data_IF_150748511530
#
_entry.id   IF_150748511530
#
_cell.length_a   1.000
_cell.length_b   1.000
_cell.length_c   1.000
_cell.angle_alpha   90.00
_cell.angle_beta   90.00
_cell.angle_gamma   90.00
#
_symmetry.space_group_name_H-M   'P 1'
#
loop_
_entity.id
_entity.type
_entity.pdbx_description
1 polymer ?
#
# COMPACT_ATOMS: atom_id res chain seq x y z
N UNK A 1 5.17 1.34 85.62
CA UNK A 1 4.30 2.29 83.89
C UNK A 1 3.75 1.41 83.41
N UNK A 2 2.52 1.05 82.94
CA UNK A 2 1.65 0.51 81.92
C UNK A 2 1.45 0.66 80.82
N UNK A 3 1.69 0.36 79.83
CA UNK A 3 0.84 0.26 78.36
C UNK A 3 0.96 1.27 77.47
N UNK A 4 0.92 1.31 75.81
CA UNK A 4 0.71 0.37 74.98
C UNK A 4 1.58 0.30 73.70
N UNK A 5 1.42 -0.20 72.49
CA UNK A 5 2.65 -0.92 71.55
C UNK A 5 2.09 0.13 70.01
N UNK A 6 3.09 0.19 69.50
CA UNK A 6 3.11 0.84 67.92
C UNK A 6 2.54 -0.40 67.06
N UNK A 7 1.21 -1.03 67.54
CA UNK A 7 0.32 -1.74 66.22
C UNK A 7 -0.18 -0.72 65.08
N UNK A 8 0.42 -0.14 63.97
CA UNK A 8 -0.12 0.79 63.23
C UNK A 8 0.68 0.79 61.75
N UNK A 9 1.34 -0.09 60.92
CA UNK A 9 1.81 -0.65 59.55
C UNK A 9 1.46 -1.68 58.63
N UNK A 10 0.99 -2.28 59.93
CA UNK A 10 0.51 -3.64 59.13
C UNK A 10 -0.43 -3.62 58.07
N UNK A 11 -1.69 -2.58 58.27
CA UNK A 11 -2.69 -2.61 57.68
C UNK A 11 -2.88 -1.61 56.43
N UNK A 12 -2.05 -1.13 55.91
CA UNK A 12 -1.90 -0.43 54.63
C UNK A 12 -1.34 -0.69 53.50
N UNK A 13 -0.01 -1.66 53.65
CA UNK A 13 0.21 -2.63 52.69
C UNK A 13 -0.66 -3.52 52.11
N UNK A 14 -1.43 -4.43 53.39
CA UNK A 14 -2.48 -5.50 52.95
C UNK A 14 -3.52 -5.03 51.91
N UNK A 15 -3.67 -3.72 52.05
CA UNK A 15 -5.02 -2.69 51.60
C UNK A 15 -4.24 -2.65 50.10
N UNK A 16 -3.38 -2.11 50.05
CA UNK A 16 -2.60 -1.51 48.76
C UNK A 16 -2.26 -2.94 47.97
N UNK A 17 -1.78 -4.10 47.99
CA UNK A 17 -1.59 -5.08 47.54
C UNK A 17 -3.13 -5.89 46.95
N UNK A 18 -3.99 -6.22 47.69
CA UNK A 18 -5.17 -6.44 47.31
C UNK A 18 -6.30 -5.56 46.52
N UNK A 19 -5.71 -3.98 46.60
CA UNK A 19 -6.56 -3.23 45.14
C UNK A 19 -5.52 -3.52 44.34
N UNK A 20 -4.23 -3.76 44.13
CA UNK A 20 -3.40 -4.10 42.97
C UNK A 20 -3.55 -5.38 42.47
N UNK A 21 -4.08 -6.46 43.39
CA UNK A 21 -4.41 -7.88 42.19
C UNK A 21 -5.62 -7.47 41.93
N UNK A 22 -6.69 -6.84 42.40
CA UNK A 22 -7.94 -6.55 41.77
C UNK A 22 -8.27 -5.60 40.14
N UNK A 23 -7.23 -4.94 40.46
CA UNK A 23 -6.88 -3.90 39.13
C UNK A 23 -6.09 -5.35 38.33
N UNK A 24 -5.01 -5.88 38.38
CA UNK A 24 -4.26 -6.87 37.60
C UNK A 24 -5.42 -8.14 37.16
N UNK A 25 -6.07 -8.39 37.86
CA UNK A 25 -7.52 -9.27 37.46
C UNK A 25 -8.66 -8.85 36.53
N UNK A 26 -8.99 -7.45 36.68
CA UNK A 26 -9.36 -6.78 36.01
C UNK A 26 -8.92 -6.60 34.54
N UNK A 27 -7.68 -6.10 34.44
CA UNK A 27 -6.67 -5.92 33.61
C UNK A 27 -6.67 -6.98 32.23
N UNK A 28 -6.43 -8.31 33.06
CA UNK A 28 -6.42 -9.66 32.63
C UNK A 28 -7.55 -9.91 31.90
N UNK A 29 -8.93 -9.73 32.74
CA UNK A 29 -10.13 -10.03 31.60
C UNK A 29 -10.52 -8.89 30.99
N UNK A 30 -10.21 -7.89 30.79
CA UNK A 30 -10.20 -7.04 29.93
C UNK A 30 -9.79 -7.11 28.73
N UNK A 31 -8.47 -7.56 28.72
CA UNK A 31 -7.58 -8.11 27.37
C UNK A 31 -7.84 -9.66 26.86
N UNK A 32 -8.84 -10.65 28.10
CA UNK A 32 -9.25 -11.67 27.51
C UNK A 32 -10.51 -11.46 26.65
N UNK A 33 -11.24 -10.64 27.11
CA UNK A 33 -12.20 -10.22 26.27
C UNK A 33 -12.11 -9.34 24.81
N UNK A 34 -10.96 -8.41 24.65
CA UNK A 34 -10.56 -8.08 23.52
C UNK A 34 -9.63 -8.60 22.55
N UNK A 35 -9.01 -9.84 23.19
CA UNK A 35 -8.56 -10.71 22.20
C UNK A 35 -9.36 -11.85 22.03
N UNK A 36 -10.32 -12.47 22.56
CA UNK A 36 -11.87 -12.87 21.62
C UNK A 36 -12.48 -11.86 21.05
N UNK A 37 -12.84 -11.25 21.45
CA UNK A 37 -13.19 -9.47 19.70
C UNK A 37 -12.30 -10.02 18.75
N UNK A 38 -11.24 -10.01 18.62
CA UNK A 38 -10.33 -9.99 17.73
C UNK A 38 -10.41 -11.08 17.21
N UNK A 39 -9.93 -12.09 17.74
CA UNK A 39 -10.30 -13.30 16.66
C UNK A 39 -11.95 -13.60 16.12
N UNK A 40 -12.43 -13.39 16.85
CA UNK A 40 -14.29 -13.28 16.52
C UNK A 40 -14.82 -12.62 15.39
N UNK A 41 -13.88 -11.28 15.29
CA UNK A 41 -13.81 -10.71 13.86
C UNK A 41 -13.12 -11.15 12.58
N UNK A 42 -11.58 -11.62 13.32
CA UNK A 42 -11.26 -11.62 12.11
C UNK A 42 -11.49 -13.06 11.33
N UNK A 43 -12.21 -13.78 11.76
CA UNK A 43 -13.02 -15.02 11.50
C UNK A 43 -14.19 -15.33 10.95
N UNK A 44 -14.97 -14.28 10.87
CA UNK A 44 -16.25 -14.27 10.59
C UNK A 44 -15.98 -12.88 9.63
N UNK A 45 -15.57 -12.38 9.11
CA UNK A 45 -15.50 -11.42 7.95
C UNK A 45 -14.41 -12.37 6.64
N UNK A 46 -13.61 -13.36 6.93
CA UNK A 46 -12.71 -13.80 6.28
C UNK A 46 -13.75 -15.03 5.36
N UNK A 47 -14.48 -15.03 5.88
CA UNK A 47 -15.32 -16.22 5.08
C UNK A 47 -16.17 -15.94 3.86
N UNK A 48 -17.25 -14.66 4.30
CA UNK A 48 -17.71 -13.85 3.33
C UNK A 48 -16.81 -13.22 2.30
N UNK A 49 -15.64 -13.11 2.58
CA UNK A 49 -14.96 -12.13 1.94
C UNK A 49 -14.15 -13.67 0.75
N UNK A 50 -13.88 -14.66 1.11
CA UNK A 50 -13.67 -15.54 0.55
C UNK A 50 -14.34 -16.12 -0.04
N UNK A 51 -15.67 -16.56 0.37
CA UNK A 51 -17.26 -16.49 -0.70
C UNK A 51 -17.47 -15.61 -1.94
N UNK A 52 -17.27 -14.26 -1.78
CA UNK A 52 -16.83 -13.37 -2.68
C UNK A 52 -15.92 -13.74 -3.40
N UNK A 53 -15.01 -13.33 -3.02
CA UNK A 53 -13.64 -13.90 -4.57
C UNK A 53 -14.13 -15.35 -4.87
N UNK A 54 -14.78 -16.52 -4.49
CA UNK A 54 -14.78 -17.61 -5.10
C UNK A 54 -15.89 -17.72 -5.61
N UNK A 55 -17.39 -17.02 -5.59
CA UNK A 55 -18.03 -16.62 -5.79
C UNK A 55 -18.52 -15.51 -7.22
N UNK A 56 -17.02 -14.52 -7.39
CA UNK A 56 -16.65 -13.89 -8.54
C UNK A 56 -15.68 -14.70 -9.32
N UNK A 57 -14.77 -15.42 -8.83
CA UNK A 57 -14.11 -16.53 -9.83
C UNK A 57 -15.20 -17.10 -10.99
N UNK A 58 -16.44 -18.09 -10.14
CA UNK A 58 -16.86 -18.80 -10.29
C UNK A 58 -17.78 -18.11 -11.51
N UNK A 59 -18.34 -16.51 -11.16
CA UNK A 59 -18.84 -16.32 -12.21
C UNK A 59 -18.12 -15.69 -13.44
N UNK A 60 -16.77 -15.47 -13.51
CA UNK A 60 -15.69 -15.26 -14.44
C UNK A 60 -15.54 -16.22 -15.14
N UNK A 61 -15.78 -17.47 -14.49
CA UNK A 61 -15.44 -19.03 -15.06
C UNK A 61 -16.32 -19.00 -15.97
N UNK A 62 -18.14 -19.43 -15.73
CA UNK A 62 -19.04 -19.53 -16.16
C UNK A 62 -19.35 -18.68 -16.99
N UNK A 63 -18.89 -17.26 -17.39
CA UNK A 63 -19.73 -16.27 -18.20
C UNK A 63 -18.61 -16.89 -19.47
N UNK A 64 -17.66 -17.22 -19.62
CA UNK A 64 -17.01 -17.69 -20.89
C UNK A 64 -15.98 -16.95 -21.22
N UNK A 65 -16.14 -15.47 -20.82
CA UNK A 65 -15.05 -14.62 -21.05
C UNK A 65 -13.81 -14.97 -21.05
N UNK A 66 -13.43 -15.54 -21.81
CA UNK A 66 -11.35 -15.67 -22.24
C UNK A 66 -10.80 -14.92 -22.35
N UNK A 67 -10.71 -13.79 -22.16
CA UNK A 67 -9.89 -12.53 -22.14
C UNK A 67 -9.88 -11.82 -21.05
N UNK A 68 -9.89 -12.15 -19.98
CA UNK A 68 -9.99 -11.33 -18.25
C UNK A 68 -8.19 -11.13 -18.13
N UNK A 69 -7.92 -10.34 -18.74
CA UNK A 69 -6.64 -10.01 -17.73
C UNK A 69 -7.08 -9.16 -16.22
N UNK A 70 -6.73 -9.42 -15.79
CA UNK A 70 -6.47 -8.91 -14.09
C UNK A 70 -5.51 -8.60 -13.51
N UNK A 71 -4.81 -7.42 -13.95
CA UNK A 71 -3.52 -6.97 -13.62
C UNK A 71 -3.83 -5.37 -12.45
N UNK A 72 -2.61 -5.93 -11.59
CA UNK A 72 -2.91 -4.33 -10.68
C UNK A 72 -1.71 -4.03 -11.18
N UNK A 73 -1.59 -2.71 -11.75
CA UNK A 73 0.01 -1.88 -11.89
C UNK A 73 -0.28 -0.70 -11.35
N UNK A 74 1.10 -0.08 -10.75
CA UNK A 74 1.26 1.23 -10.12
C UNK A 74 2.75 1.82 -10.95
N UNK A 75 2.39 3.49 -10.91
CA UNK A 75 3.55 3.99 -11.59
C UNK A 75 4.05 5.28 -10.53
N UNK A 76 5.29 5.18 -10.30
CA UNK A 76 5.59 6.23 -9.15
C UNK A 76 6.95 6.61 -9.80
N UNK A 77 6.28 8.05 -8.96
CA UNK A 77 8.25 8.85 -9.27
C UNK A 77 8.71 8.88 -8.15
N UNK A 78 10.32 8.86 -8.45
CA UNK A 78 11.19 9.07 -7.07
C UNK A 78 12.02 10.15 -8.03
N UNK A 79 12.92 10.88 -6.62
CA UNK A 79 13.67 11.63 -7.29
C UNK A 79 15.27 11.00 -5.85
N UNK A 80 16.74 10.87 -6.90
CA UNK A 80 17.76 10.52 -5.56
C UNK A 80 18.96 10.51 -6.54
N UNK A 81 20.23 11.21 -5.79
CA UNK A 81 21.04 11.41 -6.44
C UNK A 81 21.06 12.38 -8.01
N UNK A 82 20.38 12.88 -8.17
CA UNK A 82 20.07 14.54 -9.11
C UNK A 82 19.59 13.51 -10.34
N UNK A 83 18.85 12.81 -9.91
CA UNK A 83 18.15 11.87 -11.40
C UNK A 83 16.13 11.79 -11.07
N UNK A 84 15.31 11.95 -11.51
CA UNK A 84 14.10 11.84 -11.27
C UNK A 84 14.12 10.01 -11.97
N UNK A 85 13.41 9.34 -11.39
CA UNK A 85 13.30 8.09 -12.25
C UNK A 85 11.91 7.16 -11.84
N UNK A 86 10.93 6.96 -13.34
CA UNK A 86 9.80 6.58 -13.20
C UNK A 86 9.50 5.37 -13.14
N UNK A 87 8.79 4.79 -12.58
CA UNK A 87 8.88 3.11 -12.09
C UNK A 87 7.39 2.67 -12.28
N UNK A 88 7.27 1.74 -13.25
CA UNK A 88 6.25 1.03 -13.13
C UNK A 88 6.12 -0.73 -12.45
N UNK A 89 5.28 -0.84 -12.10
CA UNK A 89 5.26 -2.31 -11.33
C UNK A 89 4.03 -2.92 -11.43
N UNK A 90 4.42 -4.34 -11.83
CA UNK A 90 2.80 -5.17 -11.91
C UNK A 90 3.22 -5.76 -10.26
N UNK A 91 2.03 -5.26 -9.22
CA UNK A 91 2.14 -5.32 -8.16
C UNK A 91 1.26 -6.84 -8.21
N UNK A 92 0.02 -7.17 -8.77
CA UNK A 92 0.00 -8.50 -8.83
C UNK A 92 -0.88 -8.99 -10.23
N UNK A 93 -1.08 -9.83 -10.73
CA UNK A 93 -1.78 -10.39 -12.19
C UNK A 93 -2.62 -11.98 -11.54
N UNK A 94 -3.76 -11.73 -12.11
CA UNK A 94 -4.72 -13.41 -12.47
C UNK A 94 -4.48 -13.32 -13.60
N UNK A 95 -4.11 -14.94 -13.94
CA UNK A 95 -3.44 -15.15 -15.21
C UNK A 95 -2.02 -14.79 -15.80
N UNK A 96 -1.43 -15.39 -16.14
CA UNK A 96 0.19 -15.41 -16.61
C UNK A 96 0.03 -14.11 -18.36
N UNK A 97 -0.75 -13.52 -18.69
CA UNK A 97 -1.10 -12.93 -19.83
C UNK A 97 0.03 -11.87 -19.77
N UNK A 98 1.10 -12.20 -21.20
CA UNK A 98 2.11 -11.35 -21.68
C UNK A 98 1.39 -9.94 -21.09
N UNK A 99 2.54 -8.97 -20.68
CA UNK A 99 1.60 -7.75 -20.42
C UNK A 99 3.08 -6.83 -21.28
N UNK A 100 2.86 -6.19 -22.49
CA UNK A 100 3.74 -5.55 -23.00
C UNK A 100 3.37 -4.30 -22.63
N UNK A 101 4.30 -3.64 -21.94
CA UNK A 101 4.25 -2.14 -21.63
C UNK A 101 5.30 -1.36 -22.07
N UNK A 102 4.95 0.36 -22.43
CA UNK A 102 5.84 1.34 -22.38
C UNK A 102 5.68 2.25 -21.52
N UNK A 103 6.90 2.70 -21.00
CA UNK A 103 6.72 3.53 -19.68
C UNK A 103 7.41 4.96 -19.93
N UNK A 104 6.87 5.80 -20.31
CA UNK A 104 7.46 7.56 -20.30
C UNK A 104 7.00 8.38 -19.42
N UNK A 105 8.42 8.95 -18.77
CA UNK A 105 8.90 9.81 -17.86
C UNK A 105 8.72 11.23 -18.32
N UNK A 106 7.05 12.13 -18.28
CA UNK A 106 7.50 13.57 -18.64
C UNK A 106 7.95 14.81 -17.79
N UNK A 107 8.46 16.01 -18.45
CA UNK A 107 8.55 17.21 -17.68
C UNK A 107 7.67 18.21 -18.51
N UNK A 108 7.61 19.49 -17.22
CA UNK A 108 7.05 20.60 -18.13
C UNK A 108 7.79 21.67 -16.87
N UNK A 109 8.34 22.71 -17.29
CA UNK A 109 8.61 24.09 -16.71
C UNK A 109 7.63 24.71 -15.49
N UNK A 110 6.19 24.58 -16.10
CA UNK A 110 5.20 25.20 -15.72
C UNK A 110 3.78 23.99 -15.04
N UNK A 111 3.20 24.40 -14.23
CA UNK A 111 2.21 23.36 -13.41
C UNK A 111 0.95 22.54 -14.84
N UNK A 112 1.31 21.48 -14.73
CA UNK A 112 -0.11 20.66 -15.93
C UNK A 112 -0.25 19.68 -15.49
N UNK A 113 -1.07 18.78 -15.55
CA UNK A 113 -1.39 17.60 -15.63
C UNK A 113 -1.69 16.45 -16.78
N UNK A 114 -1.50 18.03 -17.98
CA UNK A 114 -1.74 16.96 -19.49
C UNK A 114 -0.48 16.42 -19.90
N UNK A 115 -0.30 15.20 -19.75
CA UNK A 115 1.36 14.69 -20.50
C UNK A 115 1.24 15.14 -21.94
N UNK A 116 0.20 15.77 -22.87
CA UNK A 116 0.42 15.78 -23.59
C UNK A 116 1.27 17.18 -23.83
N UNK A 117 0.98 18.11 -22.47
CA UNK A 117 1.70 19.23 -22.87
C UNK A 117 2.58 19.49 -22.24
N UNK A 118 3.53 18.53 -21.79
CA UNK A 118 4.94 18.18 -21.54
C UNK A 118 5.61 17.49 -21.98
N UNK A 119 6.79 17.46 -22.00
CA UNK A 119 7.98 16.73 -23.18
C UNK A 119 8.11 15.65 -22.67
N UNK A 120 8.07 14.42 -23.59
CA UNK A 120 8.70 13.37 -23.26
C UNK A 120 10.17 13.57 -22.50
N UNK A 121 11.10 12.82 -21.58
CA UNK A 121 12.94 12.94 -21.11
C UNK A 121 13.24 12.06 -20.84
N UNK A 122 12.60 10.75 -20.71
CA UNK A 122 13.11 9.30 -20.83
C UNK A 122 12.00 8.10 -21.43
N UNK A 123 12.17 6.81 -21.82
CA UNK A 123 11.11 5.94 -21.80
C UNK A 123 11.57 4.88 -21.83
N UNK A 124 10.88 4.24 -21.26
CA UNK A 124 11.47 2.48 -21.48
C UNK A 124 10.34 1.73 -21.87
N UNK A 125 11.00 0.01 -22.41
CA UNK A 125 9.74 -0.68 -22.87
C UNK A 125 9.80 -2.34 -22.23
N UNK A 126 8.82 -2.98 -22.03
CA UNK A 126 8.98 -4.16 -21.77
C UNK A 126 7.85 -4.61 -22.86
N UNK A 127 8.39 -6.11 -23.17
CA UNK A 127 7.80 -6.60 -23.95
C UNK A 127 7.11 -8.01 -22.93
N UNK A 128 6.87 -7.68 -21.86
CA UNK A 128 6.25 -8.61 -20.67
C UNK A 128 7.12 -7.48 -19.22
N UNK A 129 5.63 -6.96 -18.56
CA UNK A 129 5.71 -7.13 -16.89
C UNK A 129 5.36 -7.75 -16.32
N UNK A 130 6.16 -8.53 -15.85
CA UNK A 130 5.99 -9.83 -15.19
C UNK A 130 5.36 -9.25 -13.37
N UNK A 131 4.51 -10.50 -12.83
CA UNK A 131 4.35 -10.13 -11.43
C UNK A 131 5.62 -10.05 -10.70
N UNK A 132 5.38 -8.79 -9.68
CA UNK A 132 6.66 -8.73 -9.12
C UNK A 132 8.13 -8.02 -9.57
N UNK A 133 7.84 -7.84 -11.07
CA UNK A 133 8.93 -6.77 -11.98
C UNK A 133 8.57 -6.11 -11.84
N UNK A 134 9.50 -4.93 -12.28
CA UNK A 134 9.64 -3.53 -12.46
C UNK A 134 10.11 -3.33 -13.39
N UNK A 135 9.64 -1.92 -14.01
CA UNK A 135 10.22 -1.05 -15.50
C UNK A 135 10.45 -0.16 -14.83
N UNK A 136 11.75 0.65 -15.57
CA UNK A 136 12.22 2.18 -15.20
C UNK A 136 12.81 2.59 -15.83
N UNK A 137 12.12 4.16 -15.98
CA UNK A 137 13.35 5.44 -16.96
C UNK A 137 13.24 6.83 -16.46
N UNK A 138 14.21 6.96 -16.70
CA UNK A 138 15.04 8.01 -15.55
C UNK A 138 15.71 8.94 -16.49
N UNK A 139 15.43 10.32 -15.49
CA UNK A 139 16.00 11.28 -16.39
C UNK A 139 16.91 12.13 -15.61
N UNK A 140 18.28 13.22 -15.84
CA UNK A 140 18.62 14.23 -15.06
C UNK A 140 17.58 14.86 -14.27
N UNK A 141 17.72 15.45 -13.17
CA UNK A 141 16.94 16.07 -12.50
C UNK A 141 16.77 17.52 -12.89
N UNK A 142 15.57 18.84 -12.91
CA UNK A 142 15.48 19.61 -13.30
C UNK A 142 14.86 20.43 -12.24
N UNK A 143 14.37 21.88 -11.92
CA UNK A 143 13.24 22.34 -11.30
C UNK A 143 12.04 22.21 -12.33
N UNK A 144 11.01 21.57 -11.71
CA UNK A 144 9.91 21.54 -12.67
C UNK A 144 8.54 20.63 -12.20
N UNK A 145 8.45 20.20 -12.57
CA UNK A 145 6.50 19.35 -12.91
C UNK A 145 7.44 18.09 -13.73
N UNK A 146 6.99 16.63 -12.79
CA UNK A 146 6.78 15.74 -13.81
C UNK A 146 5.93 14.71 -13.12
N UNK A 147 5.75 13.89 -14.32
CA UNK A 147 4.38 13.17 -14.36
C UNK A 147 4.53 11.87 -15.39
N UNK A 148 4.67 10.51 -15.31
CA UNK A 148 4.91 9.41 -15.28
C UNK A 148 3.61 8.98 -16.19
N UNK A 149 3.55 7.90 -17.28
CA UNK A 149 2.72 7.43 -18.16
C UNK A 149 3.04 6.06 -18.48
N UNK A 150 2.39 4.82 -18.34
CA UNK A 150 2.08 3.65 -18.29
C UNK A 150 1.06 3.50 -19.54
N UNK A 151 1.52 2.70 -20.46
CA UNK A 151 1.23 2.71 -22.02
C UNK A 151 1.23 0.82 -21.41
N UNK A 152 0.28 0.34 -21.79
CA UNK A 152 -0.01 -1.10 -21.81
C UNK A 152 -1.54 -1.52 -22.72
N UNK A 153 -0.82 -3.02 -22.65
CA UNK A 153 -2.21 -3.63 -23.60
C UNK A 153 -2.47 -4.89 -22.93
N UNK A 154 -3.94 -4.42 -22.27
CA UNK A 154 -4.46 -5.44 -21.70
C UNK A 154 -5.75 -6.32 -22.37
N UNK A 155 -6.04 -7.80 -22.41
CA UNK A 155 -6.72 -8.28 -23.36
C UNK A 155 -7.23 -7.89 -24.92
N UNK A 156 -6.10 -6.98 -25.52
CA UNK A 156 -6.35 -6.82 -26.85
C UNK A 156 -6.54 -5.20 -26.79
N UNK A 157 -6.76 -4.28 -25.54
CA UNK A 157 -7.12 -2.83 -25.62
C UNK A 157 -6.11 -2.51 -25.41
N UNK A 158 -5.41 -1.46 -25.96
CA UNK A 158 -4.51 -0.27 -25.48
C UNK A 158 -5.28 0.55 -24.10
N UNK A 159 -4.59 0.50 -23.05
CA UNK A 159 -5.09 1.26 -21.78
C UNK A 159 -3.74 2.27 -21.38
N UNK A 160 -4.09 3.34 -20.51
CA UNK A 160 -2.97 4.02 -19.72
C UNK A 160 -3.14 4.37 -18.54
N UNK A 161 -1.52 4.12 -17.53
CA UNK A 161 -1.86 4.45 -16.56
C UNK A 161 -1.41 5.81 -16.00
N UNK A 162 -1.79 6.87 -15.61
CA UNK A 162 -0.50 8.13 -15.10
C UNK A 162 -0.25 7.89 -13.28
N UNK A 163 1.10 8.54 -13.46
CA UNK A 163 0.98 8.82 -11.72
C UNK A 163 0.20 10.06 -11.28
N UNK A 164 0.58 10.34 -10.24
CA UNK A 164 0.14 12.14 -10.03
C UNK A 164 1.19 12.59 -10.72
N UNK A 165 1.14 14.09 -10.92
CA UNK A 165 1.92 15.24 -11.70
C UNK A 165 2.64 16.09 -10.28
N UNK A 166 3.73 15.57 -9.97
CA UNK A 166 4.99 16.41 -8.94
C UNK A 166 6.24 17.14 -9.44
N UNK A 167 6.03 18.10 -8.28
CA UNK A 167 7.13 19.47 -8.32
C UNK A 167 8.32 18.45 -7.68
N UNK A 168 9.37 18.81 -8.48
CA UNK A 168 10.64 18.86 -7.94
C UNK A 168 11.61 19.76 -7.93
N UNK A 169 12.31 20.37 -6.69
CA UNK A 169 13.50 21.65 -6.62
C UNK A 169 14.57 20.42 -7.66
N UNK A 170 16.03 21.64 -7.79
CA UNK A 170 17.11 21.30 -8.51
C UNK A 170 17.60 20.13 -7.54
N UNK A 171 17.61 20.04 -6.25
CA UNK A 171 18.03 19.13 -5.44
C UNK A 171 17.74 17.81 -5.22
N UNK A 172 16.77 17.77 -5.99
CA UNK A 172 15.85 16.43 -5.93
C UNK A 172 14.34 16.53 -4.63
N UNK A 173 14.20 17.23 -4.21
CA UNK A 173 13.29 17.54 -2.96
C UNK A 173 12.09 17.83 -3.81
N UNK A 174 10.71 17.05 -3.17
CA UNK A 174 10.06 16.71 -3.67
C UNK A 174 8.90 18.19 -3.07
N UNK A 175 8.92 19.05 -3.91
CA UNK A 175 7.81 20.04 -3.58
C UNK A 175 5.95 20.03 -3.39
#
# INVERSE_FOLDING_TARGET
MRRPPPARQANGTVRAARQANGAVRAARQANGTVRAAKERLGMRLLRPLAALFLAAALCLALCGCQNFVCTLLSVRLRAEEGVVTAAAYNEFSLDGAQLPVTLTLYYADEETNDPAAMTAVAQAESGDLDMGQQLEASAPIRAGWYCAVLEYAAGGEARTLQSGTVRYAEDGTRL
#
